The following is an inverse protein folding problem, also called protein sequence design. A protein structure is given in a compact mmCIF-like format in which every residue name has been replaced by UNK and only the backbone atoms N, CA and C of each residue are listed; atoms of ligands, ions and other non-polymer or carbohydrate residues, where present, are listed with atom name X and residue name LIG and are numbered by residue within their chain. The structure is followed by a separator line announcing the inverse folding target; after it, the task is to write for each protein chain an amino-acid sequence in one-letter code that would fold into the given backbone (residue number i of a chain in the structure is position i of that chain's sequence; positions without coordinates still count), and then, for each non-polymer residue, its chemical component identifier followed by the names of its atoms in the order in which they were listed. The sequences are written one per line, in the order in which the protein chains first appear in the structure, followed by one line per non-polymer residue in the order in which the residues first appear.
data_IF_049265068441
#
_entry.id   IF_049265068441
#
_cell.length_a   1.000
_cell.length_b   1.000
_cell.length_c   1.000
_cell.angle_alpha   90.00
_cell.angle_beta   90.00
_cell.angle_gamma   90.00
#
_symmetry.space_group_name_H-M   'P 1'
#
loop_
_entity.id
_entity.type
_entity.pdbx_description
1 polymer ?
#
# COMPACT_ATOMS: atom_id res chain seq x y z
N UNK A 1 8.45 -26.80 24.89
CA UNK A 1 6.57 -26.44 24.78
C UNK A 1 6.91 -25.11 24.87
N UNK A 2 6.77 -24.01 23.59
CA UNK A 2 5.11 -24.20 22.71
C UNK A 2 4.86 -23.83 23.68
N UNK A 3 4.39 -22.15 23.35
CA UNK A 3 2.99 -21.25 23.80
C UNK A 3 3.32 -19.68 23.75
N UNK A 4 3.36 -19.32 22.77
CA UNK A 4 3.70 -17.88 22.79
C UNK A 4 2.52 -17.38 21.86
N UNK A 5 1.17 -17.67 23.24
CA UNK A 5 0.29 -17.40 22.68
C UNK A 5 -0.11 -15.68 22.76
N UNK A 6 0.30 -14.86 21.57
CA UNK A 6 -0.56 -13.94 20.85
C UNK A 6 -1.35 -13.16 21.62
N UNK A 7 -1.35 -11.78 22.37
CA UNK A 7 -2.24 -10.76 22.65
C UNK A 7 -1.71 -9.83 23.10
N UNK A 8 -2.11 -8.82 21.93
CA UNK A 8 -1.46 -7.48 22.08
C UNK A 8 0.02 -7.09 21.91
N UNK A 9 0.66 -7.38 20.26
CA UNK A 9 1.13 -6.25 19.85
C UNK A 9 0.27 -5.23 19.66
N UNK A 10 -0.54 -4.62 19.82
CA UNK A 10 -0.64 -3.27 18.98
C UNK A 10 0.59 -2.65 18.85
N UNK A 11 0.16 -3.35 17.63
CA UNK A 11 0.57 -2.39 16.39
C UNK A 11 0.39 -0.64 17.02
N UNK A 12 1.11 0.05 17.22
CA UNK A 12 0.39 1.44 17.37
C UNK A 12 -0.36 1.44 15.71
N UNK A 13 -1.67 1.61 16.03
CA UNK A 13 -2.51 2.72 15.32
C UNK A 13 -1.98 3.94 15.51
N UNK A 14 -1.16 4.43 14.49
CA UNK A 14 -0.23 5.32 15.15
C UNK A 14 -1.58 6.60 14.05
N UNK A 15 -2.07 6.79 14.93
CA UNK A 15 -2.97 8.05 15.01
C UNK A 15 -1.69 9.37 14.96
N UNK A 16 -1.12 9.61 14.10
CA UNK A 16 -1.58 11.28 13.98
C UNK A 16 -0.33 11.27 12.88
N UNK A 17 -0.65 12.15 11.68
CA UNK A 17 0.13 12.89 10.57
C UNK A 17 0.42 11.90 9.36
N UNK A 18 -0.54 11.99 8.47
CA UNK A 18 -0.64 11.30 7.26
C UNK A 18 0.93 11.69 6.82
N UNK A 19 1.57 10.26 6.70
CA UNK A 19 2.89 10.48 5.90
C UNK A 19 3.11 11.43 4.70
N UNK A 20 4.15 12.32 4.81
CA UNK A 20 4.25 13.52 3.55
C UNK A 20 5.50 12.87 2.61
N UNK A 21 4.63 12.45 1.58
CA UNK A 21 5.21 11.69 0.94
C UNK A 21 5.80 13.02 0.25
N UNK A 22 7.19 12.23 -1.07
CA UNK A 22 8.17 13.42 -1.79
C UNK A 22 6.67 13.08 -3.33
N UNK A 23 7.17 14.20 -3.71
CA UNK A 23 6.63 14.27 -5.04
C UNK A 23 6.80 13.06 -6.13
N UNK A 24 6.41 12.42 -6.91
CA UNK A 24 6.11 11.15 -7.18
C UNK A 24 5.88 9.76 -6.62
N UNK A 25 5.72 10.32 -5.60
CA UNK A 25 4.66 8.90 -4.49
C UNK A 25 3.75 9.51 -3.92
N UNK A 26 2.78 8.18 -3.64
CA UNK A 26 1.69 7.77 -3.14
C UNK A 26 1.23 7.71 -1.45
N UNK A 27 0.40 8.26 -0.47
CA UNK A 27 0.56 7.25 0.04
C UNK A 27 0.22 6.25 0.36
N UNK A 28 0.25 5.04 0.94
CA UNK A 28 -0.76 3.72 1.15
C UNK A 28 -1.77 4.17 2.14
N UNK A 29 -2.60 3.63 2.04
CA UNK A 29 -4.31 3.83 2.43
C UNK A 29 -4.21 3.62 4.12
N UNK A 30 -2.72 3.31 4.83
CA UNK A 30 -2.98 3.10 6.29
C UNK A 30 -2.02 4.41 6.39
N UNK A 31 -1.68 5.17 5.44
CA UNK A 31 -0.86 6.13 5.53
C UNK A 31 0.59 6.42 6.26
N UNK A 32 1.04 5.03 6.33
CA UNK A 32 2.18 4.65 7.03
C UNK A 32 3.65 5.01 6.31
N UNK A 33 3.47 4.30 4.94
CA UNK A 33 4.33 4.66 3.39
C UNK A 33 3.88 4.86 2.56
N UNK A 34 4.96 4.86 1.39
CA UNK A 34 5.25 5.62 0.71
C UNK A 34 5.32 4.96 -0.52
N UNK A 35 4.32 4.95 -1.79
CA UNK A 35 4.76 3.63 -2.36
C UNK A 35 5.07 4.42 -3.75
N UNK A 36 5.33 4.41 -4.90
CA UNK A 36 6.19 5.48 -6.29
C UNK A 36 4.89 4.97 -7.23
N UNK A 37 4.55 6.43 -7.26
CA UNK A 37 3.31 6.16 -8.66
C UNK A 37 3.52 4.94 -9.73
N UNK A 38 4.86 4.82 -10.07
CA UNK A 38 4.93 3.47 -10.91
C UNK A 38 4.38 2.26 -10.61
N UNK A 39 4.70 2.21 -9.01
CA UNK A 39 4.22 0.69 -8.34
C UNK A 39 2.78 0.77 -8.12
N UNK A 40 1.63 1.38 -8.33
CA UNK A 40 0.57 1.61 -7.99
C UNK A 40 -0.29 0.63 -9.30
N UNK A 41 -1.10 0.02 -9.19
CA UNK A 41 -1.49 -1.06 -9.83
C UNK A 41 -0.61 -2.09 -10.87
N UNK A 42 0.44 -1.88 -10.54
CA UNK A 42 1.67 -2.90 -11.23
C UNK A 42 1.92 -4.22 -11.07
N UNK A 43 0.93 -4.92 -10.25
CA UNK A 43 1.02 -6.54 -10.25
C UNK A 43 1.94 -6.75 -8.95
N UNK A 44 2.41 -5.86 -8.47
CA UNK A 44 2.78 -6.56 -6.75
C UNK A 44 2.17 -5.30 -5.43
N UNK A 45 2.43 -6.32 -4.88
CA UNK A 45 1.99 -5.43 -3.34
C UNK A 45 3.55 -4.85 -2.51
N UNK A 46 3.74 -3.38 -2.70
CA UNK A 46 4.58 -2.34 -2.44
C UNK A 46 4.14 -2.02 -1.03
N UNK A 47 2.68 -1.48 -0.86
CA UNK A 47 2.08 -1.61 0.46
C UNK A 47 1.98 -2.39 1.24
N UNK A 48 1.92 -2.29 2.66
CA UNK A 48 2.01 -3.39 3.72
C UNK A 48 0.48 -4.13 3.70
N UNK A 49 -0.70 -2.64 3.01
CA UNK A 49 -1.93 -3.48 3.46
C UNK A 49 -2.37 -3.35 2.12
N UNK A 50 -1.28 -3.63 1.33
CA UNK A 50 -1.86 -4.11 -0.50
C UNK A 50 -2.53 -2.97 -1.26
N UNK A 51 -3.23 -1.66 -0.75
CA UNK A 51 -3.60 -0.63 -0.72
C UNK A 51 -3.06 -0.24 -2.16
N UNK A 52 -1.86 0.13 -2.52
CA UNK A 52 -1.55 0.30 -4.04
C UNK A 52 -2.35 -0.56 -5.07
N UNK A 53 -2.52 -1.37 -4.67
CA UNK A 53 -3.07 -2.61 -5.48
C UNK A 53 -4.91 -2.83 -5.76
N UNK A 54 -5.44 -2.04 -5.00
CA UNK A 54 -7.18 -1.74 -3.96
C UNK A 54 -7.33 -0.94 -5.22
N UNK A 55 -8.07 -1.42 -6.34
CA UNK A 55 -9.28 -0.56 -6.98
C UNK A 55 -8.61 -0.16 -8.29
N UNK A 56 -7.69 -1.30 -8.82
CA UNK A 56 -7.22 -1.11 -10.09
C UNK A 56 -8.14 -1.39 -11.34
N UNK A 57 -9.32 -1.75 -10.93
CA UNK A 57 -10.24 -1.92 -12.16
C UNK A 57 -10.57 -0.59 -13.07
N UNK A 58 -10.37 0.48 -12.80
CA UNK A 58 -10.83 1.77 -13.54
C UNK A 58 -9.18 2.24 -14.00
N UNK A 59 -8.22 1.62 -13.64
CA UNK A 59 -6.99 2.34 -14.10
C UNK A 59 -6.66 1.43 -15.19
N UNK A 60 -6.95 -0.17 -15.24
CA UNK A 60 -7.00 -0.94 -16.48
C UNK A 60 -7.80 -0.67 -17.47
N UNK A 61 -8.80 0.29 -17.48
CA UNK A 61 -9.80 0.81 -18.09
C UNK A 61 -8.93 2.35 -19.16
N UNK A 62 -8.23 2.71 -18.74
CA UNK A 62 -7.80 3.91 -18.92
C UNK A 62 -6.05 3.84 -19.15
N UNK A 63 -5.68 2.85 -20.26
CA UNK A 63 -4.68 2.79 -20.80
C UNK A 63 -3.49 3.86 -20.77
N UNK A 64 -2.88 3.37 -19.64
CA UNK A 64 -2.12 4.45 -18.89
C UNK A 64 -0.81 3.01 -18.91
N UNK A 65 -0.78 1.97 -18.43
CA UNK A 65 0.39 1.38 -18.34
C UNK A 65 -0.81 -0.37 -18.72
N UNK A 66 -0.47 -0.55 -19.82
CA UNK A 66 -0.13 -1.98 -20.64
C UNK A 66 0.80 -2.80 -20.19
N UNK A 67 0.09 -3.78 -19.02
CA UNK A 67 0.55 -4.61 -18.28
C UNK A 67 0.90 -5.75 -19.56
N UNK A 68 2.15 -6.05 -19.96
CA UNK A 68 2.19 -7.25 -20.83
C UNK A 68 1.73 -8.50 -20.64
N UNK A 69 1.14 -8.92 -21.53
CA UNK A 69 1.15 -10.71 -22.25
C UNK A 69 1.48 -11.76 -20.75
#
# INVERSE_FOLDING_TARGET
QSQLHFSSISVPSVKTEPVKCRKGFKACKDGLECVMYSHVCDGEQDCKDGSDEDGCETLCKTGWFSWQT
#
